data_IF_881412598814
#
_entry.id   IF_881412598814
#
_cell.length_a   1.000
_cell.length_b   1.000
_cell.length_c   1.000
_cell.angle_alpha   90.00
_cell.angle_beta   90.00
_cell.angle_gamma   90.00
#
_symmetry.space_group_name_H-M   'P 1'
#
loop_
_entity.id
_entity.type
_entity.pdbx_description
1 polymer ?
#
# COMPACT_ATOMS: atom_id res chain seq x y z
N UNK A 1 -48.11 -32.20 -104.98
CA UNK A 1 -48.02 -30.96 -103.94
C UNK A 1 -48.65 -30.88 -102.77
N UNK A 2 -49.47 -31.74 -102.44
CA UNK A 2 -50.16 -32.03 -100.67
C UNK A 2 -48.93 -32.38 -99.81
N UNK A 3 -48.00 -33.26 -99.85
CA UNK A 3 -47.04 -33.77 -99.03
C UNK A 3 -45.58 -32.97 -98.84
N UNK A 4 -45.70 -31.48 -99.67
CA UNK A 4 -44.61 -30.55 -99.60
C UNK A 4 -45.62 -29.76 -98.32
N UNK A 5 -46.66 -29.18 -98.21
CA UNK A 5 -47.29 -28.65 -97.19
C UNK A 5 -47.32 -28.57 -96.01
N UNK A 6 -47.88 -30.14 -96.08
CA UNK A 6 -47.40 -30.76 -94.47
C UNK A 6 -46.07 -31.24 -94.00
N UNK A 7 -44.83 -30.90 -94.85
CA UNK A 7 -43.78 -30.98 -94.59
C UNK A 7 -43.54 -29.64 -93.50
N UNK A 8 -43.49 -28.75 -94.58
CA UNK A 8 -43.36 -27.51 -94.16
C UNK A 8 -44.01 -26.59 -92.74
N UNK A 9 -45.63 -27.06 -92.67
CA UNK A 9 -46.62 -26.89 -90.95
C UNK A 9 -45.92 -27.70 -90.60
N UNK A 10 -45.50 -29.12 -90.44
CA UNK A 10 -44.64 -30.19 -89.49
C UNK A 10 -43.01 -29.69 -88.82
N UNK A 11 -42.72 -28.94 -89.70
CA UNK A 11 -40.93 -28.18 -89.49
C UNK A 11 -41.43 -26.90 -88.78
N UNK A 12 -42.50 -26.05 -89.00
CA UNK A 12 -42.72 -25.07 -87.97
C UNK A 12 -43.14 -25.03 -86.62
N UNK A 13 -43.85 -26.44 -86.24
CA UNK A 13 -44.47 -26.76 -85.53
C UNK A 13 -43.45 -27.78 -84.52
N UNK A 14 -42.52 -28.24 -84.96
CA UNK A 14 -41.41 -28.63 -84.72
C UNK A 14 -40.66 -27.34 -83.78
N UNK A 15 -40.37 -26.44 -84.62
CA UNK A 15 -39.45 -25.40 -83.88
C UNK A 15 -39.98 -24.46 -83.01
N UNK A 16 -41.10 -24.34 -83.09
CA UNK A 16 -41.96 -24.01 -82.14
C UNK A 16 -42.14 -24.63 -80.83
N UNK A 17 -42.17 -26.26 -81.03
CA UNK A 17 -42.22 -26.84 -80.27
C UNK A 17 -40.79 -26.69 -79.05
N UNK A 18 -39.40 -26.55 -80.19
CA UNK A 18 -38.25 -26.73 -79.58
C UNK A 18 -37.50 -25.00 -78.92
N UNK A 19 -38.37 -24.26 -79.24
CA UNK A 19 -38.24 -23.00 -78.91
C UNK A 19 -38.97 -22.81 -77.44
N UNK A 20 -39.92 -23.60 -77.07
CA UNK A 20 -40.81 -23.69 -75.95
C UNK A 20 -40.27 -24.32 -74.84
N UNK A 21 -39.23 -25.60 -75.18
CA UNK A 21 -38.42 -26.43 -74.50
C UNK A 21 -37.50 -25.21 -74.36
N UNK A 22 -36.50 -24.65 -75.08
CA UNK A 22 -35.46 -23.63 -74.66
C UNK A 22 -35.74 -22.62 -73.59
N UNK A 23 -36.99 -21.79 -73.41
CA UNK A 23 -37.79 -21.11 -72.88
C UNK A 23 -37.39 -22.08 -71.30
N UNK A 24 -38.39 -23.02 -71.19
CA UNK A 24 -38.41 -23.90 -70.06
C UNK A 24 -37.13 -24.36 -69.22
N UNK A 25 -36.42 -24.67 -70.29
CA UNK A 25 -34.81 -24.86 -70.14
C UNK A 25 -34.36 -23.56 -69.44
N UNK A 26 -34.47 -22.45 -70.36
CA UNK A 26 -33.57 -21.43 -69.71
C UNK A 26 -34.46 -20.63 -68.63
N UNK A 27 -35.54 -21.09 -68.07
CA UNK A 27 -36.57 -20.41 -66.53
C UNK A 27 -35.92 -21.78 -65.75
N UNK A 28 -35.78 -22.91 -65.94
CA UNK A 28 -34.98 -23.81 -65.22
C UNK A 28 -33.34 -23.22 -64.30
N UNK A 29 -32.93 -23.17 -65.63
CA UNK A 29 -31.13 -22.74 -65.16
C UNK A 29 -30.92 -21.42 -64.46
N UNK A 30 -32.19 -20.39 -65.13
CA UNK A 30 -32.08 -19.05 -64.17
C UNK A 30 -32.90 -19.16 -62.95
N UNK A 31 -33.61 -20.10 -62.24
CA UNK A 31 -33.88 -20.44 -61.64
C UNK A 31 -32.86 -21.46 -60.06
N UNK A 32 -32.58 -22.50 -60.74
CA UNK A 32 -30.93 -23.21 -60.39
C UNK A 32 -30.15 -22.10 -60.22
N UNK A 33 -29.37 -21.28 -60.94
CA UNK A 33 -28.63 -20.04 -60.96
C UNK A 33 -29.31 -19.84 -59.59
N UNK A 34 -30.29 -18.70 -59.16
CA UNK A 34 -30.56 -18.11 -58.41
C UNK A 34 -30.61 -18.62 -57.17
N UNK A 35 -30.93 -20.26 -56.64
CA UNK A 35 -30.91 -20.74 -55.84
C UNK A 35 -29.29 -21.01 -55.55
N UNK A 36 -28.72 -21.29 -56.83
CA UNK A 36 -27.38 -21.89 -55.85
C UNK A 36 -26.52 -20.39 -55.66
N UNK A 37 -26.66 -19.33 -56.08
CA UNK A 37 -26.16 -17.95 -55.95
C UNK A 37 -26.80 -17.62 -54.04
N UNK A 38 -27.74 -18.04 -53.97
CA UNK A 38 -28.61 -17.86 -52.38
C UNK A 38 -27.77 -19.10 -51.15
N UNK A 39 -27.50 -19.85 -52.13
CA UNK A 39 -26.77 -20.73 -51.29
C UNK A 39 -25.32 -20.56 -50.97
N UNK A 40 -24.67 -20.04 -52.05
CA UNK A 40 -23.39 -19.52 -51.50
C UNK A 40 -23.38 -18.33 -50.74
N UNK A 41 -24.00 -17.12 -50.97
CA UNK A 41 -24.55 -16.00 -50.33
C UNK A 41 -24.66 -16.65 -48.46
N UNK A 42 -25.09 -17.64 -48.57
CA UNK A 42 -24.99 -17.93 -47.18
C UNK A 42 -24.27 -18.74 -47.09
N UNK A 43 -23.63 -19.89 -47.44
CA UNK A 43 -22.51 -20.35 -46.92
C UNK A 43 -21.11 -19.25 -46.78
N UNK A 44 -20.58 -18.44 -47.64
CA UNK A 44 -20.10 -17.25 -47.21
C UNK A 44 -20.53 -16.57 -46.09
N UNK A 45 -22.04 -16.27 -45.84
CA UNK A 45 -21.62 -15.24 -44.34
C UNK A 45 -21.97 -16.05 -43.12
N UNK A 46 -22.19 -17.55 -43.26
CA UNK A 46 -21.74 -18.03 -42.75
C UNK A 46 -20.42 -18.67 -41.86
N UNK A 47 -19.68 -18.29 -42.95
CA UNK A 47 -18.34 -18.53 -42.52
C UNK A 47 -17.10 -17.59 -42.30
N UNK A 48 -17.75 -15.98 -42.87
CA UNK A 48 -17.19 -14.63 -42.25
C UNK A 48 -17.49 -14.55 -40.78
N UNK A 49 -19.45 -15.08 -40.19
CA UNK A 49 -19.40 -14.98 -38.91
C UNK A 49 -18.66 -15.94 -37.97
N UNK A 50 -18.38 -17.51 -38.58
CA UNK A 50 -17.42 -18.47 -37.73
C UNK A 50 -15.96 -17.80 -38.03
N UNK A 51 -15.63 -17.21 -39.10
CA UNK A 51 -14.78 -16.61 -39.22
C UNK A 51 -14.04 -15.41 -37.76
N UNK A 52 -15.25 -14.38 -37.82
CA UNK A 52 -15.19 -13.71 -36.48
C UNK A 52 -14.96 -14.06 -34.61
N UNK A 53 -15.78 -15.14 -34.80
CA UNK A 53 -15.71 -15.85 -33.63
C UNK A 53 -14.91 -16.52 -33.10
N UNK A 54 -13.75 -17.84 -34.66
CA UNK A 54 -12.86 -17.72 -34.37
C UNK A 54 -11.65 -16.42 -33.81
N UNK A 55 -11.89 -15.38 -34.22
CA UNK A 55 -10.61 -14.68 -34.09
C UNK A 55 -11.06 -13.98 -32.90
N UNK A 56 -12.12 -13.74 -32.45
CA UNK A 56 -12.60 -13.79 -31.01
C UNK A 56 -12.09 -14.18 -30.23
N UNK A 57 -12.34 -15.97 -30.50
CA UNK A 57 -11.21 -16.91 -29.51
C UNK A 57 -10.41 -17.00 -29.65
N UNK A 58 -9.15 -16.74 -30.30
CA UNK A 58 -8.38 -16.34 -30.64
C UNK A 58 -7.93 -14.89 -29.68
N UNK A 59 -8.41 -13.98 -29.94
CA UNK A 59 -8.18 -12.92 -29.30
C UNK A 59 -8.00 -13.23 -27.56
N UNK A 60 -8.87 -13.65 -27.29
CA UNK A 60 -9.41 -14.23 -25.61
C UNK A 60 -8.46 -15.22 -24.87
N UNK A 61 -8.04 -15.85 -25.77
CA UNK A 61 -6.67 -16.81 -25.45
C UNK A 61 -5.31 -16.17 -25.08
N UNK A 62 -5.38 -15.18 -26.09
CA UNK A 62 -3.98 -14.32 -26.11
C UNK A 62 -4.05 -13.38 -24.64
N UNK A 63 -5.11 -13.07 -24.97
CA UNK A 63 -5.44 -12.12 -23.10
C UNK A 63 -5.12 -12.87 -22.24
N UNK A 64 -5.91 -14.31 -22.11
CA UNK A 64 -5.67 -14.92 -21.20
C UNK A 64 -4.02 -16.05 -20.67
N UNK A 65 -3.29 -15.42 -21.99
CA UNK A 65 -1.92 -16.13 -21.76
C UNK A 65 -1.01 -15.01 -21.12
N UNK A 66 -1.80 -13.55 -21.59
CA UNK A 66 -0.99 -12.66 -21.38
C UNK A 66 -1.16 -12.11 -19.59
N UNK A 67 -2.74 -12.73 -19.18
CA UNK A 67 -3.11 -12.59 -17.96
C UNK A 67 -2.36 -13.25 -17.03
N UNK A 68 -2.03 -14.26 -17.50
CA UNK A 68 -1.42 -15.42 -17.01
C UNK A 68 0.04 -14.97 -16.65
N UNK A 69 1.10 -14.52 -17.59
CA UNK A 69 1.80 -14.08 -17.54
C UNK A 69 2.23 -13.29 -16.67
N UNK A 70 1.50 -12.09 -16.35
CA UNK A 70 1.39 -11.03 -15.21
C UNK A 70 1.00 -11.64 -14.15
N UNK A 71 0.18 -12.80 -13.77
CA UNK A 71 -0.05 -13.55 -12.45
C UNK A 71 1.46 -13.97 -12.12
N UNK A 72 2.10 -15.07 -13.25
CA UNK A 72 2.84 -15.44 -12.65
C UNK A 72 4.51 -14.84 -12.22
N UNK A 73 4.58 -13.68 -12.66
CA UNK A 73 5.37 -12.81 -12.38
C UNK A 73 5.18 -12.22 -10.97
N UNK A 74 3.59 -11.74 -10.87
CA UNK A 74 2.91 -11.31 -9.66
C UNK A 74 3.69 -12.32 -8.47
N UNK A 75 3.28 -13.52 -8.84
CA UNK A 75 3.47 -14.32 -7.87
C UNK A 75 5.17 -14.83 -7.49
N UNK A 76 5.75 -14.49 -8.67
CA UNK A 76 7.39 -14.27 -8.42
C UNK A 76 7.52 -13.59 -7.43
N UNK A 77 7.03 -12.47 -7.60
CA UNK A 77 7.80 -11.18 -6.91
C UNK A 77 6.61 -11.37 -5.10
N UNK A 78 6.16 -11.98 -5.16
CA UNK A 78 5.04 -11.78 -3.92
C UNK A 78 5.80 -13.06 -2.61
N UNK A 79 6.55 -14.11 -3.31
CA UNK A 79 7.24 -14.93 -2.66
C UNK A 79 8.31 -14.59 -1.61
N UNK A 80 8.82 -13.55 -2.58
CA UNK A 80 10.55 -13.08 -1.85
C UNK A 80 9.77 -11.67 -0.72
N UNK A 81 8.53 -11.17 -0.83
CA UNK A 81 7.72 -10.14 -0.46
C UNK A 81 7.25 -10.39 1.22
N UNK A 82 6.89 -12.46 1.27
CA UNK A 82 6.18 -12.57 1.94
C UNK A 82 7.69 -13.34 3.10
N UNK A 83 8.57 -14.08 2.53
CA UNK A 83 9.54 -14.25 3.38
C UNK A 83 10.84 -13.16 3.95
N UNK A 84 10.87 -11.60 2.86
CA UNK A 84 11.04 -10.44 3.74
C UNK A 84 10.26 -9.96 5.03
N UNK A 85 8.71 -10.14 4.90
CA UNK A 85 8.01 -9.71 5.73
C UNK A 85 8.34 -11.10 7.20
N UNK A 86 8.48 -12.01 6.79
CA UNK A 86 8.18 -12.97 7.80
C UNK A 86 9.78 -12.91 8.76
N UNK A 87 10.85 -12.53 7.67
CA UNK A 87 12.36 -12.09 8.12
C UNK A 87 12.32 -10.57 9.61
N UNK A 88 11.28 -9.70 9.25
CA UNK A 88 10.97 -8.44 9.68
C UNK A 88 10.46 -8.50 10.96
N UNK A 89 9.42 -9.24 11.15
CA UNK A 89 8.59 -10.11 12.37
C UNK A 89 9.74 -11.01 13.20
N UNK A 90 10.62 -11.23 12.83
CA UNK A 90 11.17 -12.04 13.28
C UNK A 90 12.22 -11.29 14.46
N UNK A 91 12.80 -9.88 13.23
CA UNK A 91 13.21 -8.88 13.68
C UNK A 91 12.76 -8.19 14.87
N UNK A 92 11.44 -8.04 14.80
CA UNK A 92 10.48 -6.83 15.52
C UNK A 92 10.67 -7.71 16.81
N UNK A 93 10.22 -9.38 17.09
CA UNK A 93 10.33 -9.90 17.97
C UNK A 93 11.63 -9.52 18.68
N UNK A 94 12.76 -9.89 18.34
CA UNK A 94 14.39 -10.00 18.86
C UNK A 94 14.20 -8.67 19.66
N UNK A 95 14.00 -7.35 18.84
CA UNK A 95 14.15 -6.25 19.13
C UNK A 95 13.13 -5.61 20.22
N UNK A 96 12.02 -6.39 20.13
CA UNK A 96 11.13 -6.05 21.30
C UNK A 96 11.40 -6.73 22.54
N UNK A 97 12.11 -8.04 22.31
CA UNK A 97 12.64 -8.84 24.06
C UNK A 97 13.77 -8.01 24.29
N UNK A 98 15.07 -7.50 23.29
CA UNK A 98 15.92 -6.61 24.13
C UNK A 98 15.59 -5.26 24.54
N UNK A 99 13.94 -4.39 23.97
CA UNK A 99 13.86 -3.17 24.41
C UNK A 99 13.13 -3.65 25.84
N UNK A 100 12.37 -4.78 25.90
CA UNK A 100 12.09 -5.24 27.77
C UNK A 100 12.97 -5.68 28.70
N UNK A 101 14.09 -6.34 27.92
CA UNK A 101 15.53 -6.26 28.55
C UNK A 101 16.46 -5.25 29.31
N UNK A 102 16.23 -4.72 28.31
CA UNK A 102 16.44 -2.96 28.65
C UNK A 102 15.69 -2.22 29.84
N UNK A 103 14.72 -2.06 29.61
CA UNK A 103 13.67 -1.80 30.80
C UNK A 103 13.70 -2.07 32.14
N UNK A 104 13.81 -3.64 32.26
CA UNK A 104 14.26 -4.10 33.33
C UNK A 104 15.44 -3.80 33.74
N UNK A 105 16.80 -3.76 33.20
CA UNK A 105 17.70 -3.33 33.52
C UNK A 105 17.61 -1.91 34.58
N UNK A 106 17.07 -0.76 33.60
CA UNK A 106 17.08 0.39 33.66
C UNK A 106 15.82 0.78 35.20
N UNK A 107 15.24 -0.36 35.02
CA UNK A 107 14.20 -0.48 36.38
C UNK A 107 15.17 -0.86 38.02
N UNK A 108 16.01 -1.67 37.13
CA UNK A 108 17.12 -2.07 38.42
C UNK A 108 18.04 -1.30 39.21
N UNK A 109 18.72 -0.84 38.24
CA UNK A 109 19.35 0.37 38.14
C UNK A 109 19.20 1.45 39.51
N UNK A 110 17.80 2.11 38.32
CA UNK A 110 17.11 3.18 39.47
C UNK A 110 17.06 2.74 40.67
N UNK A 111 16.72 1.40 41.25
CA UNK A 111 16.43 0.89 42.40
C UNK A 111 17.35 0.86 43.11
N UNK A 112 19.00 0.50 42.64
CA UNK A 112 20.09 0.44 43.02
C UNK A 112 20.36 2.08 43.60
N UNK A 113 19.79 2.62 42.74
CA UNK A 113 20.33 4.33 42.43
C UNK A 113 19.71 4.48 43.97
N UNK A 114 18.36 4.30 44.17
CA UNK A 114 17.56 4.79 45.01
C UNK A 114 18.17 4.28 46.56
N UNK A 115 18.15 3.11 46.42
CA UNK A 115 19.12 2.15 48.01
C UNK A 115 20.23 3.13 47.82
N UNK A 116 21.34 3.23 47.39
CA UNK A 116 22.28 3.98 47.22
C UNK A 116 22.38 5.16 47.93
N UNK A 117 21.30 5.88 47.34
CA UNK A 117 20.92 7.58 47.66
C UNK A 117 20.68 7.32 49.24
N UNK A 118 19.88 6.53 49.70
CA UNK A 118 19.35 6.09 51.39
C UNK A 118 20.81 6.06 52.16
N UNK A 119 21.68 5.09 51.83
CA UNK A 119 22.27 4.91 52.39
C UNK A 119 23.75 6.07 52.57
N UNK A 120 23.73 7.19 51.66
CA UNK A 120 24.62 8.29 51.76
C UNK A 120 23.68 9.07 52.41
N UNK A 121 22.46 8.95 52.32
CA UNK A 121 22.19 10.80 53.21
C UNK A 121 22.22 9.89 54.74
N UNK A 122 22.32 8.56 55.37
CA UNK A 122 22.56 8.24 56.50
C UNK A 122 23.76 8.29 56.62
N UNK A 123 24.55 8.02 56.04
CA UNK A 123 26.28 8.39 56.54
C UNK A 123 26.48 9.89 56.45
N UNK A 124 26.07 10.47 55.74
CA UNK A 124 26.21 11.82 56.37
C UNK A 124 25.30 12.42 57.28
N UNK A 125 24.09 12.36 57.47
CA UNK A 125 23.35 12.27 58.91
C UNK A 125 24.48 11.64 60.58
N UNK A 126 25.02 10.70 59.97
CA UNK A 126 26.05 9.97 60.99
C UNK A 126 27.57 10.70 61.41
N UNK A 127 27.93 11.04 59.79
CA UNK A 127 29.39 12.06 60.17
C UNK A 127 28.95 13.60 60.43
N UNK A 128 27.23 14.30 60.24
CA UNK A 128 27.20 15.69 60.63
C UNK A 128 27.20 15.50 62.22
N UNK A 129 26.55 14.56 63.09
CA UNK A 129 26.53 14.38 64.24
C UNK A 129 27.82 14.16 65.13
N UNK A 130 28.39 13.19 64.09
CA UNK A 130 29.97 13.26 64.76
C UNK A 130 30.94 14.47 64.88
N UNK A 131 31.15 15.12 63.54
CA UNK A 131 31.35 16.35 63.53
C UNK A 131 30.93 17.25 64.93
N UNK A 132 29.89 17.54 64.89
CA UNK A 132 29.05 18.64 66.03
C UNK A 132 29.61 17.39 67.23
N UNK A 133 29.27 16.45 67.43
CA UNK A 133 30.42 16.07 68.78
C UNK A 133 31.75 15.90 69.33
N UNK A 134 32.38 16.13 67.83
CA UNK A 134 34.20 16.54 67.92
C UNK A 134 34.16 17.47 67.92
N UNK A 135 33.29 18.90 68.08
CA UNK A 135 33.27 20.21 68.01
C UNK A 135 32.43 20.49 69.22
N UNK A 136 31.77 19.79 69.95
CA UNK A 136 31.53 19.74 71.03
C UNK A 136 32.21 19.63 72.55
N UNK A 137 33.76 18.51 71.35
CA UNK A 137 35.13 17.85 72.87
C UNK A 137 35.68 19.33 72.63
N UNK A 138 35.98 19.38 71.58
CA UNK A 138 36.84 21.30 71.05
C UNK A 138 36.38 22.25 72.00
N UNK A 139 35.33 22.09 72.01
CA UNK A 139 34.60 23.65 72.84
C UNK A 139 34.46 23.58 74.32
N UNK A 140 34.92 22.15 74.67
CA UNK A 140 35.17 22.13 76.18
C UNK A 140 37.02 21.94 76.62
N UNK A 141 36.74 23.07 77.06
CA UNK A 141 37.98 23.38 77.81
C UNK A 141 38.62 22.45 78.37
N UNK A 142 39.86 21.70 78.12
CA UNK A 142 40.53 20.25 78.25
C UNK A 142 40.84 20.38 79.34
N UNK A 143 40.73 19.33 80.44
CA UNK A 143 41.02 19.24 82.00
C UNK A 143 42.49 19.27 81.98
N UNK A 144 43.24 19.18 81.33
CA UNK A 144 44.91 19.52 81.14
C UNK A 144 45.04 21.18 81.47
N UNK A 145 44.29 22.02 80.91
CA UNK A 145 43.80 23.30 81.14
C UNK A 145 44.05 23.61 82.66
N UNK A 146 43.42 22.47 83.27
CA UNK A 146 42.65 23.25 84.76
C UNK A 146 44.10 23.20 85.84
N UNK A 147 45.45 22.36 85.39
CA UNK A 147 46.81 21.45 85.67
C UNK A 147 48.03 22.87 85.17
N UNK A 148 47.77 23.68 84.12
CA UNK A 148 49.18 24.64 83.50
C UNK A 148 48.81 25.56 83.71
N UNK A 149 50.00 26.15 85.07
CA UNK A 149 50.27 27.13 85.32
C UNK A 149 49.56 28.97 84.13
N UNK A 150 49.03 29.70 84.57
CA UNK A 150 48.22 30.40 83.66
C UNK A 150 49.12 31.87 83.33
N UNK A 151 50.08 31.65 83.66
CA UNK A 151 51.53 32.66 83.49
C UNK A 151 52.06 32.11 82.78
N UNK A 152 52.50 30.76 81.47
CA UNK A 152 53.08 30.88 80.62
C UNK A 152 52.51 31.23 79.25
N UNK A 153 52.88 32.22 78.74
CA UNK A 153 52.65 32.45 76.88
C UNK A 153 52.04 31.17 76.27
N UNK A 154 52.95 30.29 76.73
CA UNK A 154 52.02 28.47 75.92
C UNK A 154 51.11 28.46 76.49
N UNK A 155 50.40 28.62 77.56
CA UNK A 155 49.28 28.16 77.70
C UNK A 155 47.86 29.36 77.66
N UNK A 156 48.02 30.58 77.43
CA UNK A 156 47.36 31.42 76.90
C UNK A 156 46.97 31.27 75.58
N UNK A 157 47.77 30.55 74.74
CA UNK A 157 47.34 30.05 73.32
C UNK A 157 46.58 28.53 73.08
N UNK A 158 47.29 27.66 73.60
CA UNK A 158 46.18 26.30 73.72
C UNK A 158 45.03 26.19 74.57
N UNK A 159 45.14 27.23 75.54
CA UNK A 159 43.71 26.81 77.26
C UNK A 159 42.32 28.09 76.71
N UNK A 160 43.07 28.73 75.90
CA UNK A 160 42.22 29.89 75.66
C UNK A 160 40.80 30.69 76.84
N UNK A 161 41.24 32.04 77.39
CA UNK A 161 40.39 32.28 78.35
C UNK A 161 39.21 33.15 77.13
N UNK A 162 38.16 32.55 77.64
CA UNK A 162 36.75 33.71 77.67
C UNK A 162 37.11 34.99 77.72
N UNK A 163 37.36 35.62 76.84
CA UNK A 163 37.31 37.55 76.88
C UNK A 163 37.16 37.73 75.58
N UNK A 164 36.24 38.35 75.25
CA UNK A 164 35.62 39.14 74.15
C UNK A 164 36.76 39.95 73.27
N UNK A 165 36.90 39.24 72.53
CA UNK A 165 37.71 39.87 70.95
C UNK A 165 37.23 39.61 69.72
N UNK A 166 36.54 39.99 68.93
CA UNK A 166 35.76 40.00 67.80
C UNK A 166 36.76 39.26 66.76
N UNK A 167 36.22 39.20 65.36
CA UNK A 167 35.42 37.86 65.13
C UNK A 167 36.91 36.93 64.30
N UNK A 168 36.55 35.48 64.94
CA UNK A 168 37.07 34.13 64.04
C UNK A 168 37.73 34.66 62.99
N UNK A 169 38.60 34.81 62.33
CA UNK A 169 38.70 34.24 61.00
C UNK A 169 37.86 32.94 60.76
N UNK A 170 37.12 33.31 59.61
CA UNK A 170 36.53 32.23 59.26
C UNK A 170 37.44 31.22 58.62
N UNK A 171 37.61 30.61 58.89
CA UNK A 171 38.52 29.56 58.28
C UNK A 171 38.04 29.43 56.87
N UNK A 172 38.56 29.57 55.57
CA UNK A 172 37.84 29.57 54.29
C UNK A 172 36.60 28.41 54.26
N UNK A 173 35.15 28.82 54.36
CA UNK A 173 34.58 28.08 53.60
C UNK A 173 35.44 27.39 52.22
N UNK A 174 35.99 26.37 52.60
CA UNK A 174 35.94 25.20 51.48
C UNK A 174 34.66 25.28 50.77
N UNK A 175 34.53 26.47 49.71
CA UNK A 175 33.30 25.90 48.62
C UNK A 175 33.81 24.49 48.29
N UNK A 176 33.23 23.41 49.26
CA UNK A 176 33.31 22.42 48.63
C UNK A 176 33.05 22.39 46.90
N UNK A 177 33.68 22.14 46.15
CA UNK A 177 33.61 22.06 45.08
C UNK A 177 32.28 22.33 44.93
N UNK A 178 31.14 22.97 43.90
CA UNK A 178 29.91 22.73 43.27
C UNK A 178 30.90 21.79 42.08
N UNK A 179 30.52 20.28 42.35
CA UNK A 179 29.88 19.20 41.63
C UNK A 179 28.66 20.19 41.10
N UNK A 180 28.93 20.77 40.19
CA UNK A 180 27.76 20.89 38.94
C UNK A 180 27.45 19.44 38.48
N UNK A 181 26.30 19.31 39.54
CA UNK A 181 25.95 17.93 38.52
C UNK A 181 25.81 18.06 37.33
N UNK A 182 26.76 16.98 36.81
CA UNK A 182 26.33 17.07 35.02
C UNK A 182 25.24 16.90 35.19
N UNK A 183 24.76 18.02 34.36
CA UNK A 183 23.16 18.03 33.97
C UNK A 183 23.69 17.12 32.80
N UNK A 184 23.21 16.08 32.99
CA UNK A 184 22.21 14.92 32.11
C UNK A 184 21.22 15.84 31.62
N UNK A 185 21.37 16.94 30.84
CA UNK A 185 20.40 17.02 29.69
C UNK A 185 20.24 15.55 29.05
N UNK A 186 18.83 15.01 29.92
CA UNK A 186 17.88 14.49 28.88
C UNK A 186 18.44 13.97 27.84
N UNK A 187 19.54 13.07 27.13
CA UNK A 187 18.89 13.03 25.53
C UNK A 187 17.58 13.35 25.11
N UNK A 188 17.41 14.22 24.82
CA UNK A 188 16.14 14.52 24.06
C UNK A 188 16.25 13.49 23.21
N UNK A 189 15.37 12.70 23.26
CA UNK A 189 15.17 11.78 21.92
C UNK A 189 14.11 12.39 20.89
N UNK A 190 15.17 12.75 20.20
CA UNK A 190 14.71 13.15 19.06
C UNK A 190 13.92 11.84 18.25
N UNK A 191 12.75 11.33 18.85
CA UNK A 191 11.95 10.46 18.12
C UNK A 191 12.45 10.36 16.77
N UNK A 192 13.29 9.38 16.68
CA UNK A 192 13.53 9.35 14.69
C UNK A 192 12.74 9.80 13.80
N UNK A 193 12.65 11.18 13.24
CA UNK A 193 11.53 11.61 12.07
C UNK A 193 12.06 10.31 11.52
N UNK A 194 10.96 9.43 11.40
CA UNK A 194 10.54 8.50 10.62
C UNK A 194 10.75 9.67 9.54
N UNK A 195 11.59 10.08 8.67
CA UNK A 195 10.97 10.97 7.32
C UNK A 195 10.85 9.15 6.02
N UNK A 196 9.34 8.84 6.16
CA UNK A 196 8.75 8.39 5.32
C UNK A 196 9.57 8.32 4.06
N UNK A 197 10.10 7.15 3.96
CA UNK A 197 10.81 7.51 2.28
C UNK A 197 9.55 8.28 1.75
N UNK A 198 10.45 9.43 1.00
CA UNK A 198 9.82 9.75 -0.24
C UNK A 198 9.24 8.76 -1.14
N UNK A 199 8.18 8.34 -0.95
CA UNK A 199 8.35 7.23 -2.47
C UNK A 199 8.68 8.29 -3.71
N UNK A 200 9.61 8.03 -4.33
CA UNK A 200 9.68 8.64 -5.32
C UNK A 200 8.71 7.86 -6.46
N UNK A 201 7.73 8.27 -6.38
CA UNK A 201 6.37 7.64 -7.25
C UNK A 201 7.56 7.63 -8.60
N UNK A 202 7.31 6.57 -9.29
CA UNK A 202 8.10 6.54 -10.98
C UNK A 202 7.33 7.45 -11.21
N UNK A 203 7.70 8.48 -12.06
CA UNK A 203 7.20 9.96 -13.19
C UNK A 203 6.82 8.97 -13.73
N UNK A 204 5.59 8.04 -14.04
CA UNK A 204 5.16 7.89 -15.00
C UNK A 204 4.77 8.63 -16.41
N UNK A 205 5.63 8.74 -17.50
CA UNK A 205 5.47 9.24 -18.66
C UNK A 205 4.20 8.76 -19.24
N UNK A 206 2.91 9.52 -19.02
CA UNK A 206 1.92 8.96 -19.51
C UNK A 206 2.41 9.31 -20.73
N UNK A 207 2.21 8.22 -21.70
CA UNK A 207 2.32 8.52 -23.21
C UNK A 207 1.06 9.76 -23.39
N UNK A 208 1.55 10.45 -24.23
CA UNK A 208 0.62 11.71 -24.47
C UNK A 208 -0.56 11.17 -25.16
N UNK A 209 -1.73 10.96 -25.29
CA UNK A 209 -2.70 10.54 -25.57
C UNK A 209 -2.97 11.58 -26.94
N UNK A 210 -2.78 11.52 -28.14
CA UNK A 210 -3.14 12.39 -29.09
C UNK A 210 -4.26 11.98 -28.88
N UNK A 211 -5.64 13.23 -28.64
CA UNK A 211 -6.67 12.90 -28.68
C UNK A 211 -7.43 12.80 -30.14
N UNK A 212 -8.00 11.28 -30.69
CA UNK A 212 -8.44 11.70 -31.80
C UNK A 212 -9.48 12.47 -32.03
N UNK A 213 -9.17 13.69 -33.37
CA UNK A 213 -9.95 14.79 -33.20
C UNK A 213 -11.68 13.99 -33.75
N UNK A 214 -12.49 14.10 -32.95
CA UNK A 214 -13.64 14.31 -33.13
C UNK A 214 -14.13 14.89 -33.95
N UNK A 215 -14.24 14.44 -35.48
CA UNK A 215 -15.39 14.92 -36.26
C UNK A 215 -16.53 14.42 -35.86
N UNK A 216 -17.72 15.71 -35.84
CA UNK A 216 -18.85 15.32 -35.13
C UNK A 216 -19.61 14.79 -36.38
N UNK A 217 -19.84 13.70 -36.43
CA UNK A 217 -21.36 13.46 -37.20
C UNK A 217 -22.68 13.95 -37.34
N UNK A 218 -22.43 14.54 -38.85
CA UNK A 218 -23.73 15.90 -39.05
C UNK A 218 -25.11 14.89 -39.11
N UNK A 219 -26.06 15.63 -37.98
CA UNK A 219 -27.14 14.96 -37.78
C UNK A 219 -28.21 15.06 -38.96
N UNK A 220 -28.39 14.11 -39.67
CA UNK A 220 -29.59 14.58 -40.62
C UNK A 220 -30.52 13.45 -40.32
N UNK A 221 -31.59 14.54 -40.08
CA UNK A 221 -32.84 13.94 -39.07
C UNK A 221 -33.77 13.18 -39.88
N UNK A 222 -34.00 11.89 -39.70
CA UNK A 222 -35.17 11.09 -40.03
C UNK A 222 -36.71 11.58 -40.04
N UNK A 223 -36.98 12.06 -41.33
CA UNK A 223 -38.20 12.52 -41.81
C UNK A 223 -39.38 11.32 -41.32
N UNK A 224 -40.07 11.46 -40.49
CA UNK A 224 -41.14 10.86 -39.77
C UNK A 224 -42.10 10.45 -41.30
N UNK A 225 -42.62 9.52 -41.53
CA UNK A 225 -43.59 8.53 -42.00
C UNK A 225 -44.37 7.49 -40.80
N UNK A 226 -45.78 7.58 -40.76
CA UNK A 226 -46.69 7.82 -39.72
C UNK A 226 -47.19 5.96 -40.72
N UNK A 227 -47.09 5.15 -39.80
CA UNK A 227 -47.80 3.59 -39.93
C UNK A 227 -49.04 4.03 -39.69
N UNK A 228 -49.81 3.66 -40.93
CA UNK A 228 -51.09 3.09 -41.17
C UNK A 228 -51.37 1.95 -40.37
N UNK A 229 -52.44 2.37 -39.54
CA UNK A 229 -52.79 0.53 -39.08
C UNK A 229 -53.76 0.05 -39.50
N UNK A 230 -53.61 -1.23 -40.45
CA UNK A 230 -54.41 -2.08 -40.52
C UNK A 230 -54.61 -2.74 -39.47
N UNK A 231 -55.85 -3.55 -39.27
CA UNK A 231 -56.58 -4.22 -38.35
C UNK A 231 -56.04 -5.62 -38.63
N UNK A 232 -55.45 -6.64 -38.00
CA UNK A 232 -55.82 -8.24 -38.54
C UNK A 232 -57.22 -8.54 -38.31
N UNK A 233 -58.01 -8.75 -39.25
CA UNK A 233 -59.50 -9.84 -39.02
C UNK A 233 -59.30 -10.78 -38.15
N UNK A 234 -59.97 -11.10 -37.17
CA UNK A 234 -59.97 -12.62 -37.18
C UNK A 234 -60.55 -13.63 -38.18
N UNK A 235 -59.63 -14.94 -37.74
CA UNK A 235 -60.94 -15.67 -39.14
C UNK A 235 -59.84 -16.92 -37.75
N UNK A 236 -61.41 -17.51 -37.58
CA UNK A 236 -61.07 -18.91 -36.97
C UNK A 236 -60.97 -20.03 -37.42
N UNK A 237 -60.60 -21.29 -37.00
CA UNK A 237 -60.32 -22.55 -37.19
C UNK A 237 -61.60 -23.17 -36.90
N UNK A 238 -62.27 -23.48 -38.00
CA UNK A 238 -63.21 -25.26 -37.74
C UNK A 238 -62.26 -26.42 -37.86
N UNK A 239 -63.09 -26.97 -37.01
CA UNK A 239 -62.72 -28.55 -36.43
C UNK A 239 -62.78 -29.17 -37.93
N UNK A 240 -62.16 -30.41 -37.69
CA UNK A 240 -62.38 -31.84 -37.96
C UNK A 240 -62.02 -32.59 -39.20
N UNK A 241 -61.92 -33.95 -39.07
CA UNK A 241 -61.71 -35.15 -40.33
C UNK A 241 -61.07 -35.32 -41.53
N UNK A 242 -59.66 -35.96 -40.60
CA UNK A 242 -59.67 -37.27 -41.09
C UNK A 242 -58.14 -38.04 -40.52
#
# INVERSE_FOLDING_TARGET
>A
MKTQGALVVMSVLASLALLGLIHVRHKEETKEEKNTSFQTIKLRVTQDVLGEYQHEVIRAHNLLDKTKAMVDILGQELLPLQDAAAQKKSQLNACQGETKKNTDTLAAIEAQISNSKTEIEKQKVSWESEVLSLKKQMEQRSRVCDFVKKDSEVSRTICGNKEEVAPKPEAPKAEAPKAEAPKAEAPKAEAPKAEAPKADAPKADAPKADAPKADAPKAEAPKAEAPKAEVPKADAPKPDVL
#
